data_IF_434624610625
#
_entry.id   IF_434624610625
#
_cell.length_a   1.000
_cell.length_b   1.000
_cell.length_c   1.000
_cell.angle_alpha   90.00
_cell.angle_beta   90.00
_cell.angle_gamma   90.00
#
_symmetry.space_group_name_H-M   'P 1'
#
loop_
_entity.id
_entity.type
_entity.pdbx_description
1 polymer ?
#
# COMPACT_ATOMS: atom_id res chain seq x y z
N UNK A 1 -19.93 -6.45 22.38
CA UNK A 1 -18.80 -5.98 22.73
C UNK A 1 -17.99 -5.02 21.69
N UNK A 2 -17.78 -4.10 22.77
CA UNK A 2 -16.88 -2.68 21.57
C UNK A 2 -15.36 -2.79 21.87
N UNK A 3 -15.00 -2.90 20.70
CA UNK A 3 -13.49 -2.86 20.75
C UNK A 3 -13.01 -1.89 20.48
N UNK A 4 -12.40 -0.73 21.20
CA UNK A 4 -12.20 0.88 21.24
C UNK A 4 -10.50 0.34 21.62
N UNK A 5 -9.88 0.86 20.10
CA UNK A 5 -8.33 1.19 20.40
C UNK A 5 -7.92 2.04 19.35
N UNK A 6 -7.45 3.03 20.73
CA UNK A 6 -7.12 4.30 20.62
C UNK A 6 -5.39 4.29 20.52
N UNK A 7 -5.17 4.59 19.14
CA UNK A 7 -3.67 4.88 19.57
C UNK A 7 -3.20 6.31 19.20
N UNK A 8 -3.07 7.62 20.33
CA UNK A 8 -3.10 8.38 20.08
C UNK A 8 -1.62 9.37 19.27
N UNK A 9 -0.77 8.55 19.62
CA UNK A 9 0.77 8.83 18.90
C UNK A 9 1.32 7.44 18.05
N UNK A 10 1.94 7.49 17.30
CA UNK A 10 2.54 6.06 16.21
C UNK A 10 3.51 7.00 15.63
N UNK A 11 5.02 6.09 15.46
CA UNK A 11 6.09 5.95 14.78
C UNK A 11 6.82 4.91 14.40
N UNK A 12 6.71 4.83 12.84
CA UNK A 12 7.49 3.49 12.55
C UNK A 12 8.66 4.11 11.32
N UNK A 13 9.19 5.02 11.73
CA UNK A 13 10.00 5.88 11.27
C UNK A 13 11.27 4.99 11.15
N UNK A 14 12.38 5.40 10.27
CA UNK A 14 13.37 4.98 9.93
C UNK A 14 13.73 2.87 10.23
N UNK A 15 12.80 2.34 9.76
CA UNK A 15 12.78 0.72 9.88
C UNK A 15 13.41 0.50 8.45
N UNK A 16 13.12 -0.98 8.41
CA UNK A 16 13.02 -1.65 7.47
C UNK A 16 11.78 -2.62 6.48
N UNK A 17 10.65 -1.88 6.96
CA UNK A 17 8.98 -2.48 7.00
C UNK A 17 9.43 -2.37 5.28
N UNK A 18 8.45 -3.17 4.91
CA UNK A 18 8.01 -3.52 3.20
C UNK A 18 6.70 -3.56 3.18
N UNK A 19 6.38 -3.36 1.53
CA UNK A 19 4.66 -3.54 1.56
C UNK A 19 3.85 -2.64 1.69
N UNK A 20 2.21 -2.90 1.43
CA UNK A 20 1.20 -1.67 1.60
C UNK A 20 1.01 -1.56 2.92
N UNK A 21 0.86 -0.62 3.09
CA UNK A 21 0.35 0.02 4.58
C UNK A 21 -1.27 -0.39 4.80
N UNK A 22 -1.61 -0.91 5.59
CA UNK A 22 -3.20 -1.50 6.23
C UNK A 22 -4.16 -0.79 5.97
N UNK A 23 -5.11 -0.55 4.68
CA UNK A 23 -6.29 0.21 4.47
C UNK A 23 -7.32 -0.38 5.64
N UNK A 24 -7.76 1.10 6.20
CA UNK A 24 -8.87 0.94 6.80
C UNK A 24 -8.37 0.52 8.46
N UNK A 25 -7.69 0.66 8.62
CA UNK A 25 -7.15 0.70 10.23
C UNK A 25 -6.63 2.20 10.34
N UNK A 26 -6.23 2.34 11.79
CA UNK A 26 -6.14 4.07 12.43
C UNK A 26 -5.02 4.42 11.88
N UNK A 27 -3.74 3.72 11.48
CA UNK A 27 -2.43 3.54 10.77
C UNK A 27 -2.65 5.03 9.64
N UNK A 28 -3.43 4.96 8.93
CA UNK A 28 -4.33 6.46 8.04
C UNK A 28 -4.56 7.28 8.48
N UNK A 29 -4.69 7.36 9.39
CA UNK A 29 -4.68 8.82 10.20
C UNK A 29 -3.47 9.08 10.65
N UNK A 30 -2.30 8.55 10.69
CA UNK A 30 -1.12 9.21 10.85
C UNK A 30 -0.55 9.71 9.40
N UNK A 31 0.00 10.76 9.92
CA UNK A 31 0.93 11.79 9.20
C UNK A 31 2.36 10.75 8.43
N UNK A 32 2.34 11.24 7.13
CA UNK A 32 3.53 10.45 6.60
C UNK A 32 5.08 10.48 6.87
N UNK A 33 5.26 11.45 7.60
CA UNK A 33 6.56 11.25 8.68
C UNK A 33 6.68 9.82 9.52
N UNK A 34 5.56 9.38 10.03
CA UNK A 34 5.21 8.34 10.93
C UNK A 34 5.49 6.94 10.21
N UNK A 35 5.96 7.14 8.55
CA UNK A 35 6.73 6.08 7.75
C UNK A 35 7.20 6.23 6.98
N UNK A 36 8.01 7.52 7.67
CA UNK A 36 9.51 8.09 7.07
C UNK A 36 10.70 7.21 7.02
N UNK A 37 11.75 7.10 6.18
CA UNK A 37 12.68 6.46 6.00
C UNK A 37 12.75 4.31 5.99
N UNK A 38 11.58 4.06 4.81
CA UNK A 38 11.11 2.93 4.74
C UNK A 38 10.90 2.60 3.54
N UNK A 39 11.85 2.40 2.69
CA UNK A 39 12.14 2.77 1.41
C UNK A 39 11.26 1.62 0.52
N UNK A 40 10.84 0.40 1.72
CA UNK A 40 10.09 -0.83 0.58
C UNK A 40 8.59 -0.31 1.04
N UNK A 41 7.76 0.52 1.69
CA UNK A 41 6.71 0.69 2.34
C UNK A 41 5.56 1.60 0.56
N UNK A 42 4.58 1.64 0.81
CA UNK A 42 3.57 2.03 -0.33
C UNK A 42 2.88 2.40 0.50
N UNK A 43 1.22 2.98 -0.16
CA UNK A 43 0.22 3.30 0.12
C UNK A 43 -0.15 4.33 0.95
N UNK A 44 -0.93 4.79 1.27
CA UNK A 44 -1.71 5.71 2.15
C UNK A 44 -1.52 5.72 3.68
N UNK A 45 -0.36 6.83 4.00
CA UNK A 45 -0.11 8.23 3.67
C UNK A 45 1.06 8.40 2.70
N UNK A 46 1.79 7.53 2.30
CA UNK A 46 2.72 8.08 1.56
C UNK A 46 2.05 8.26 0.03
N UNK A 47 3.15 9.27 -0.40
CA UNK A 47 2.54 9.43 -2.10
C UNK A 47 2.99 8.13 -2.92
N UNK A 48 4.04 7.26 -2.68
CA UNK A 48 4.26 6.08 -3.87
C UNK A 48 3.27 5.59 -3.39
N UNK A 49 2.07 5.08 -4.92
CA UNK A 49 1.54 3.91 -4.95
C UNK A 49 1.77 2.40 -4.47
N UNK A 50 1.34 1.59 -4.30
CA UNK A 50 1.90 0.34 -4.21
C UNK A 50 1.22 -0.45 -5.68
N UNK A 51 2.51 -1.09 -6.12
CA UNK A 51 2.31 -1.99 -7.55
C UNK A 51 1.02 -2.89 -7.36
N UNK A 52 0.35 -3.13 -8.81
CA UNK A 52 -0.87 -4.09 -8.46
C UNK A 52 -0.80 -5.55 -7.46
N UNK A 53 -1.64 -4.71 -6.58
CA UNK A 53 -1.27 -6.34 -5.94
C UNK A 53 -1.59 -7.35 -6.12
N UNK A 54 -0.53 -8.21 -6.38
CA UNK A 54 -1.23 -9.73 -6.60
C UNK A 54 -1.66 -10.21 -5.38
N UNK A 55 -2.54 -9.76 -4.93
CA UNK A 55 -3.92 -10.04 -4.31
C UNK A 55 -4.46 -11.02 -5.03
N UNK A 56 -4.82 -11.92 -3.85
CA UNK A 56 -5.39 -13.08 -4.45
C UNK A 56 -6.81 -12.49 -4.49
N UNK A 57 -7.42 -11.72 -5.77
CA UNK A 57 -8.59 -11.72 -5.76
C UNK A 57 -8.94 -12.37 -7.22
N UNK A 58 -9.95 -13.74 -5.90
CA UNK A 58 -10.45 -14.55 -6.47
C UNK A 58 -11.70 -13.89 -7.53
N UNK A 59 -11.14 -13.55 -8.76
CA UNK A 59 -12.15 -13.14 -10.02
C UNK A 59 -11.28 -13.45 -11.24
N UNK A 60 -11.01 -14.36 -11.64
CA UNK A 60 -10.86 -15.63 -12.90
C UNK A 60 -11.95 -14.78 -13.63
N UNK A 61 -10.89 -13.41 -14.57
CA UNK A 61 -11.28 -13.21 -15.88
C UNK A 61 -10.16 -13.77 -16.43
N UNK A 62 -10.21 -14.68 -17.55
CA UNK A 62 -9.38 -15.25 -18.68
C UNK A 62 -9.84 -14.33 -19.68
N UNK A 63 -9.16 -13.06 -20.01
CA UNK A 63 -8.88 -13.00 -21.10
C UNK A 63 -7.54 -12.94 -21.75
N UNK A 64 -7.15 -14.20 -22.24
CA UNK A 64 -5.61 -13.56 -23.12
C UNK A 64 -5.62 -12.56 -24.14
N UNK A 65 -5.32 -11.35 -24.13
CA UNK A 65 -5.07 -10.51 -25.76
C UNK A 65 -3.76 -10.06 -25.55
N UNK A 66 -2.57 -10.53 -26.52
CA UNK A 66 -1.61 -10.64 -26.58
C UNK A 66 -1.42 -9.51 -27.53
N UNK A 67 -1.16 -7.93 -27.58
CA UNK A 67 -0.74 -7.70 -28.68
C UNK A 67 0.74 -6.49 -28.02
N UNK A 68 1.74 -7.10 -29.46
CA UNK A 68 2.92 -6.13 -29.35
C UNK A 68 2.49 -5.12 -30.27
N UNK A 69 3.10 -3.82 -29.41
CA UNK A 69 2.72 -2.60 -30.68
C UNK A 69 4.03 -1.56 -30.63
N UNK A 70 4.88 -1.99 -30.99
CA UNK A 70 6.14 -0.92 -30.95
C UNK A 70 4.90 0.59 -31.68
N UNK A 71 5.66 1.72 -31.05
CA UNK A 71 4.75 3.09 -32.13
C UNK A 71 6.07 3.69 -31.77
N UNK A 72 7.18 3.95 -32.73
CA UNK A 72 7.88 4.72 -32.93
C UNK A 72 7.46 6.21 -33.50
N UNK A 73 7.97 7.37 -32.80
CA UNK A 73 8.15 8.45 -33.24
C UNK A 73 9.27 9.23 -33.04
#
# INVERSE_FOLDING_TARGET
MTSVNFLEEFSASYNNLEGPIPIGTQLQSFNSSAFEGNPKLCGAPLPNKCGPSKGIDANKKNNKDADNGIHQL
#
